data_IF_377402475958
#
_entry.id   IF_377402475958
#
_cell.length_a   1.000
_cell.length_b   1.000
_cell.length_c   1.000
_cell.angle_alpha   90.00
_cell.angle_beta   90.00
_cell.angle_gamma   90.00
#
_symmetry.space_group_name_H-M   'P 1'
#
loop_
_entity.id
_entity.type
_entity.pdbx_description
1 polymer ?
#
# COMPACT_ATOMS: atom_id res chain seq x y z
N UNK A 1 -3.22 10.68 27.17
CA UNK A 1 -3.66 9.43 27.14
C UNK A 1 -4.32 8.21 28.31
N UNK A 2 -2.58 7.39 28.35
CA UNK A 2 -2.60 6.53 29.09
C UNK A 2 -3.14 6.48 30.72
N UNK A 3 -3.21 7.93 31.12
CA UNK A 3 -4.04 8.22 32.23
C UNK A 3 -5.15 7.91 32.90
N UNK A 4 -5.69 8.20 31.24
CA UNK A 4 -7.22 8.44 31.30
C UNK A 4 -8.18 7.47 30.78
N UNK A 5 -7.20 6.88 29.99
CA UNK A 5 -8.13 5.59 28.80
C UNK A 5 -6.82 4.44 29.59
N UNK A 6 -7.60 3.43 29.40
CA UNK A 6 -7.03 1.90 29.74
C UNK A 6 -7.80 0.81 28.61
N UNK A 7 -8.93 0.74 28.41
CA UNK A 7 -9.78 -0.03 27.91
C UNK A 7 -10.52 0.23 26.81
N UNK A 8 -10.04 -0.56 25.62
CA UNK A 8 -9.97 -0.32 24.45
C UNK A 8 -10.90 -0.81 23.27
N UNK A 9 -11.56 -0.61 22.64
CA UNK A 9 -12.73 -1.37 22.06
C UNK A 9 -12.34 -0.99 20.16
N UNK A 10 -12.36 -1.73 19.27
CA UNK A 10 -11.84 -1.95 17.67
C UNK A 10 -13.62 -2.56 17.16
N UNK A 11 -14.09 -2.06 16.40
CA UNK A 11 -15.04 -2.63 15.48
C UNK A 11 -14.78 -2.69 14.08
N UNK A 12 -14.42 -4.18 13.65
CA UNK A 12 -13.90 -4.48 12.21
C UNK A 12 -11.90 -4.52 12.97
N UNK A 13 -12.13 -4.97 14.02
CA UNK A 13 -10.50 -5.01 14.77
C UNK A 13 -9.31 -6.05 13.17
N UNK A 14 -10.03 -6.94 12.07
CA UNK A 14 -9.41 -7.50 11.26
C UNK A 14 -8.50 -6.80 10.01
N UNK A 15 -9.62 -5.17 9.96
CA UNK A 15 -9.10 -4.89 8.53
C UNK A 15 -7.51 -4.51 8.79
N UNK A 16 -6.96 -4.53 7.74
CA UNK A 16 -5.21 -4.29 7.77
C UNK A 16 -4.74 -3.02 8.39
N UNK A 17 -5.51 -1.55 8.40
CA UNK A 17 -5.22 -0.60 9.05
C UNK A 17 -5.55 -0.88 10.72
N UNK A 18 -6.63 -1.35 11.17
CA UNK A 18 -7.11 -1.26 12.03
C UNK A 18 -6.36 -2.15 13.53
N UNK A 19 -5.66 -3.67 12.59
CA UNK A 19 -5.12 -4.68 13.32
C UNK A 19 -3.77 -4.07 13.72
N UNK A 20 -3.06 -3.44 12.29
CA UNK A 20 -1.74 -2.91 12.93
C UNK A 20 -1.92 -1.93 14.30
N UNK A 21 -2.69 -0.84 14.22
CA UNK A 21 -3.46 -0.10 15.59
C UNK A 21 -3.88 -1.17 17.10
N UNK A 22 -4.24 -1.88 16.65
CA UNK A 22 -4.85 -2.82 17.98
C UNK A 22 -3.33 -3.31 18.46
N UNK A 23 -2.54 -4.25 17.75
CA UNK A 23 -1.43 -3.99 17.87
C UNK A 23 -0.67 -3.30 19.09
N UNK A 24 -0.33 -2.02 18.28
CA UNK A 24 0.63 -1.50 19.10
C UNK A 24 -0.01 -0.70 20.28
N UNK A 25 -1.52 -0.81 20.30
CA UNK A 25 -1.90 -0.11 21.38
C UNK A 25 -1.84 -1.29 22.47
N UNK A 26 -1.79 -2.74 22.06
CA UNK A 26 -1.74 -4.18 23.46
C UNK A 26 -0.68 -3.89 24.17
N UNK A 27 0.82 -2.95 22.68
CA UNK A 27 2.20 -3.86 23.30
C UNK A 27 2.13 -2.30 23.95
N UNK A 28 1.61 -1.36 23.67
CA UNK A 28 2.06 -0.36 24.41
C UNK A 28 1.23 -0.46 26.39
N UNK A 29 0.52 -1.46 26.14
CA UNK A 29 -0.03 -1.73 27.75
C UNK A 29 -1.53 -1.33 27.76
N UNK A 30 -1.87 -1.23 26.50
CA UNK A 30 -3.55 -1.18 26.75
C UNK A 30 -4.49 -2.34 26.65
N UNK A 31 -5.47 -2.40 27.25
CA UNK A 31 -5.93 -3.54 27.21
C UNK A 31 -7.20 -3.29 26.30
N UNK A 32 -6.62 -3.91 25.11
CA UNK A 32 -7.19 -4.09 23.86
C UNK A 32 -8.61 -5.05 23.74
N UNK A 33 -9.55 -4.33 23.38
CA UNK A 33 -10.62 -5.84 22.28
C UNK A 33 -11.54 -5.42 21.61
N UNK A 34 -11.61 -6.24 20.42
CA UNK A 34 -12.30 -6.05 19.17
C UNK A 34 -13.76 -6.84 18.60
N UNK A 35 -14.16 -6.59 17.92
CA UNK A 35 -15.39 -7.47 17.12
C UNK A 35 -14.86 -7.65 15.40
N UNK A 36 -14.93 -8.67 14.74
CA UNK A 36 -15.21 -8.69 13.38
C UNK A 36 -15.67 -10.03 13.18
N UNK A 37 -16.21 -9.83 11.69
CA UNK A 37 -17.41 -10.44 11.09
C UNK A 37 -16.43 -12.05 10.33
N UNK A 38 -14.90 -11.46 9.99
CA UNK A 38 -14.49 -12.47 9.49
C UNK A 38 -12.99 -13.17 9.85
N UNK A 39 -12.87 -14.21 9.78
CA UNK A 39 -11.23 -14.86 11.01
C UNK A 39 -10.56 -15.10 10.07
N UNK A 40 -10.06 -13.57 9.91
CA UNK A 40 -9.07 -13.33 9.23
C UNK A 40 -7.41 -13.82 9.30
N UNK A 41 -6.28 -13.70 8.63
CA UNK A 41 -5.32 -13.87 9.33
C UNK A 41 -4.98 -12.82 9.95
N UNK A 42 -4.85 -11.98 10.31
CA UNK A 42 -4.77 -10.60 10.99
C UNK A 42 -5.59 -11.19 12.60
N UNK A 43 -7.24 -11.49 12.21
CA UNK A 43 -7.41 -11.58 13.72
C UNK A 43 -6.87 -12.74 14.29
N UNK A 44 -6.72 -14.04 13.57
CA UNK A 44 -6.17 -14.71 14.55
C UNK A 44 -4.89 -14.49 14.99
N UNK A 45 -3.40 -13.64 14.12
CA UNK A 45 -2.29 -13.04 15.06
C UNK A 45 -2.75 -12.13 16.10
N UNK A 46 -3.82 -11.04 16.25
CA UNK A 46 -3.98 -10.74 17.42
C UNK A 46 -5.11 -11.46 18.85
N UNK A 47 -5.41 -12.48 18.11
CA UNK A 47 -5.57 -13.62 19.18
C UNK A 47 -4.75 -14.45 19.81
N UNK A 48 -3.70 -14.57 18.68
CA UNK A 48 -2.43 -15.43 19.57
C UNK A 48 -1.55 -14.23 20.17
N UNK A 49 -1.91 -13.02 20.10
CA UNK A 49 -1.21 -11.74 21.10
C UNK A 49 -1.84 -11.43 22.64
N UNK A 50 -3.02 -12.63 22.62
CA UNK A 50 -4.16 -13.07 24.13
C UNK A 50 -5.04 -11.33 23.89
N UNK A 51 -4.98 -11.33 22.59
CA UNK A 51 -6.29 -10.12 22.36
C UNK A 51 -7.94 -10.32 22.16
N UNK A 52 -8.90 -9.94 22.68
CA UNK A 52 -9.73 -11.18 22.85
C UNK A 52 -10.65 -10.40 21.61
N UNK A 53 -11.02 -11.05 20.71
CA UNK A 53 -11.77 -10.47 19.49
C UNK A 53 -13.01 -11.52 19.79
N UNK A 54 -13.64 -10.69 19.13
CA UNK A 54 -15.62 -11.48 19.31
C UNK A 54 -15.91 -11.29 17.84
N UNK A 55 -16.63 -12.78 17.28
CA UNK A 55 -16.57 -13.47 15.76
C UNK A 55 -18.12 -13.01 15.60
N UNK A 56 -18.66 -11.91 16.57
CA UNK A 56 -19.77 -11.33 16.21
C UNK A 56 -20.19 -10.04 16.38
N UNK A 57 -20.85 -9.16 16.11
CA UNK A 57 -21.25 -7.28 16.97
C UNK A 57 -22.25 -7.63 17.59
N UNK A 58 -22.00 -7.14 18.94
CA UNK A 58 -22.95 -7.52 19.90
C UNK A 58 -22.88 -6.17 20.88
N UNK A 59 -23.79 -5.72 21.75
CA UNK A 59 -23.72 -4.58 22.81
C UNK A 59 -23.28 -4.48 23.68
N UNK A 60 -23.15 -6.31 23.95
CA UNK A 60 -22.35 -6.63 25.77
C UNK A 60 -21.07 -6.82 25.16
N UNK A 61 -20.34 -6.10 24.04
CA UNK A 61 -18.64 -6.43 23.78
C UNK A 61 -18.15 -4.99 24.27
N UNK A 62 -18.55 -3.99 24.46
CA UNK A 62 -18.47 -2.74 24.69
C UNK A 62 -18.86 -2.30 26.30
N UNK A 63 -19.10 -3.09 26.70
CA UNK A 63 -19.54 -2.81 27.95
C UNK A 63 -18.31 -2.78 29.13
N UNK A 64 -18.05 -1.79 29.72
CA UNK A 64 -16.99 -1.76 30.58
C UNK A 64 -15.72 -0.96 29.46
N UNK A 65 -16.01 -0.46 28.12
CA UNK A 65 -14.90 0.22 27.51
C UNK A 65 -15.19 1.52 27.90
N UNK A 66 -13.86 2.08 27.50
CA UNK A 66 -13.90 4.09 27.68
C UNK A 66 -13.81 4.88 26.38
N UNK A 67 -13.26 3.62 25.43
CA UNK A 67 -12.97 4.66 23.94
C UNK A 67 -13.26 3.09 22.91
N UNK A 68 -14.05 3.93 21.44
CA UNK A 68 -14.44 2.65 20.72
C UNK A 68 -13.98 3.56 19.35
N UNK A 69 -13.03 2.55 18.70
CA UNK A 69 -12.06 2.59 17.29
C UNK A 69 -13.44 2.01 16.03
N UNK A 70 -13.46 3.06 15.06
CA UNK A 70 -14.28 2.29 14.43
C UNK A 70 -13.68 2.10 12.89
N UNK A 71 -13.60 1.33 12.40
CA UNK A 71 -13.41 1.10 10.74
C UNK A 71 -14.41 1.74 10.10
N UNK A 72 -13.88 2.51 8.80
CA UNK A 72 -14.50 3.33 8.13
C UNK A 72 -15.69 2.09 7.05
N UNK A 73 -15.27 0.74 6.92
CA UNK A 73 -16.02 -0.17 6.29
C UNK A 73 -17.31 -0.83 7.28
N UNK A 74 -17.64 -0.42 8.19
CA UNK A 74 -18.43 -0.67 9.61
C UNK A 74 -19.63 0.11 9.01
N UNK A 75 -21.13 -0.07 8.74
CA UNK A 75 -22.14 0.68 8.29
C UNK A 75 -22.12 1.30 10.04
N UNK A 76 -22.82 2.87 9.65
CA UNK A 76 -23.40 3.33 11.00
C UNK A 76 -24.75 2.86 11.78
N UNK A 77 -25.19 2.11 11.12
CA UNK A 77 -26.07 0.93 12.53
C UNK A 77 -25.94 0.30 12.90
N UNK A 78 -24.41 0.09 13.04
CA UNK A 78 -23.95 -0.92 13.71
C UNK A 78 -24.48 -1.28 15.21
N UNK A 79 -24.49 -2.45 15.45
CA UNK A 79 -25.29 -2.15 17.15
C UNK A 79 -24.33 -2.11 18.16
N UNK A 80 -22.90 -2.08 17.99
CA UNK A 80 -21.79 -1.79 18.90
C UNK A 80 -21.74 -0.13 18.94
N UNK A 81 -21.87 0.38 17.71
CA UNK A 81 -22.48 1.58 17.28
C UNK A 81 -23.25 2.65 18.38
N UNK A 82 -24.13 1.92 18.17
CA UNK A 82 -25.65 2.25 18.87
C UNK A 82 -25.49 2.21 20.32
N UNK A 83 -24.96 1.34 20.81
CA UNK A 83 -24.88 0.90 22.41
C UNK A 83 -23.94 2.32 22.87
N UNK A 84 -22.83 2.18 22.12
CA UNK A 84 -21.68 3.15 22.90
C UNK A 84 -22.28 4.74 22.65
N UNK A 85 -23.07 5.01 21.72
CA UNK A 85 -23.80 6.00 21.74
C UNK A 85 -24.45 6.24 22.46
N UNK A 86 -25.75 5.26 22.96
CA UNK A 86 -26.73 5.23 24.22
C UNK A 86 -25.63 5.18 25.48
N UNK A 87 -24.37 4.58 25.71
CA UNK A 87 -24.01 4.89 27.30
C UNK A 87 -22.58 5.74 27.38
N UNK A 88 -22.84 7.06 26.30
CA UNK A 88 -21.71 8.08 26.00
C UNK A 88 -20.47 7.52 26.18
N UNK A 89 -20.25 6.43 25.33
CA UNK A 89 -18.77 6.06 24.90
C UNK A 89 -18.15 6.90 24.04
N UNK A 90 -17.09 7.54 24.33
CA UNK A 90 -16.27 8.14 22.83
C UNK A 90 -16.19 7.22 21.79
N UNK A 91 -16.93 7.54 19.98
CA UNK A 91 -16.67 6.73 19.40
C UNK A 91 -15.46 7.44 18.33
N UNK A 92 -14.67 7.30 18.01
CA UNK A 92 -13.47 7.87 17.21
C UNK A 92 -13.48 6.74 16.04
N UNK A 93 -13.01 7.33 14.78
CA UNK A 93 -12.42 6.87 14.04
C UNK A 93 -10.68 6.29 13.70
N UNK A 94 -10.51 5.18 12.65
CA UNK A 94 -9.07 4.51 12.93
C UNK A 94 -7.95 5.56 12.72
N UNK A 95 -8.38 6.96 11.81
CA UNK A 95 -7.55 7.77 11.51
C UNK A 95 -7.17 8.81 12.76
N UNK A 96 -8.55 9.16 13.66
CA UNK A 96 -7.60 9.80 15.06
C UNK A 96 -7.22 8.88 16.03
N UNK A 97 -7.61 7.68 16.22
CA UNK A 97 -6.81 6.75 16.91
C UNK A 97 -5.21 6.43 16.58
N UNK A 98 -4.88 6.87 14.95
CA UNK A 98 -3.36 6.54 14.36
C UNK A 98 -2.90 7.92 14.59
N UNK A 99 -3.19 8.90 15.02
CA UNK A 99 -2.97 10.32 15.05
C UNK A 99 -2.73 10.34 16.65
N UNK A 100 -3.55 9.85 17.34
CA UNK A 100 -2.96 9.79 18.73
C UNK A 100 -1.96 8.71 18.85
N UNK A 101 -1.43 8.09 18.52
CA UNK A 101 -0.38 7.50 18.21
C UNK A 101 1.12 7.61 17.92
N UNK A 102 0.50 8.61 17.26
CA UNK A 102 1.89 9.92 16.66
C UNK A 102 2.30 10.97 17.45
N UNK A 103 1.50 10.98 18.11
CA UNK A 103 1.64 12.50 19.74
C UNK A 103 2.70 11.63 20.71
N UNK A 104 3.13 10.54 20.45
CA UNK A 104 3.88 9.80 21.27
C UNK A 104 5.17 9.34 21.20
N UNK A 105 5.12 10.29 19.50
CA UNK A 105 6.52 10.12 18.64
C UNK A 105 6.52 10.78 17.69
N UNK A 106 7.76 11.13 16.89
CA UNK A 106 8.25 11.67 16.14
C UNK A 106 7.56 11.07 14.52
N UNK A 107 6.09 11.58 14.03
CA UNK A 107 5.38 11.36 12.97
C UNK A 107 6.16 11.28 11.51
N UNK A 108 6.44 10.04 11.00
CA UNK A 108 6.81 10.03 9.49
C UNK A 108 5.29 9.60 8.45
N UNK A 109 4.62 10.30 7.91
CA UNK A 109 3.27 10.07 6.88
C UNK A 109 4.08 10.31 5.65
N UNK A 110 3.36 9.08 5.17
CA UNK A 110 3.55 8.32 3.71
C UNK A 110 2.38 8.74 2.74
N UNK A 111 2.05 9.96 2.08
CA UNK A 111 0.82 10.01 1.25
C UNK A 111 1.12 9.59 0.15
N UNK A 112 0.10 9.64 -0.83
CA UNK A 112 -0.09 9.58 -2.20
C UNK A 112 -0.69 8.38 -2.86
N UNK A 113 -1.30 8.73 -3.96
CA UNK A 113 -2.02 7.60 -4.31
C UNK A 113 -1.67 6.16 -4.90
N UNK A 114 -0.97 6.31 -5.20
CA UNK A 114 0.43 4.82 -5.52
C UNK A 114 1.73 4.78 -4.74
N UNK A 115 1.78 3.66 -4.36
CA UNK A 115 3.46 3.45 -3.65
C UNK A 115 3.50 3.63 -1.98
N UNK A 116 2.55 3.91 -1.65
CA UNK A 116 2.40 4.08 0.07
C UNK A 116 2.89 3.14 0.65
N UNK A 117 1.97 2.14 0.74
CA UNK A 117 2.55 0.67 1.61
C UNK A 117 3.93 0.37 1.21
N UNK A 118 4.72 0.02 0.20
CA UNK A 118 6.19 0.25 -0.34
C UNK A 118 6.95 1.13 0.06
N UNK A 119 7.10 2.63 0.10
CA UNK A 119 7.51 3.74 0.50
C UNK A 119 7.78 3.56 2.15
N UNK A 120 6.62 3.38 2.91
CA UNK A 120 6.35 3.79 4.53
C UNK A 120 7.15 2.21 4.52
N UNK A 121 7.14 1.19 3.82
CA UNK A 121 8.06 -0.27 4.24
C UNK A 121 9.56 0.06 4.37
N UNK A 122 9.84 0.90 3.15
CA UNK A 122 11.64 1.08 2.58
C UNK A 122 12.03 1.63 3.67
N UNK A 123 10.67 2.66 3.59
CA UNK A 123 10.92 3.62 5.07
C UNK A 123 12.03 3.07 6.40
N UNK A 124 10.76 2.48 6.93
CA UNK A 124 11.04 1.08 7.88
C UNK A 124 12.70 0.68 7.93
N UNK A 125 12.57 0.14 6.68
CA UNK A 125 14.13 -0.70 6.79
C UNK A 125 15.10 -0.21 6.89
N UNK A 126 14.90 1.35 6.05
CA UNK A 126 16.51 2.26 5.97
C UNK A 126 16.58 2.75 7.53
N UNK A 127 15.59 2.79 8.27
CA UNK A 127 15.86 3.58 9.56
C UNK A 127 16.09 2.30 10.57
N UNK A 128 15.34 1.39 10.18
CA UNK A 128 15.87 0.32 11.14
C UNK A 128 17.20 -0.23 11.22
N UNK A 129 17.27 -0.10 10.23
CA UNK A 129 19.27 -0.69 9.50
C UNK A 129 19.94 0.20 10.19
N UNK A 130 19.50 2.00 10.19
CA UNK A 130 20.44 2.60 11.12
C UNK A 130 20.06 2.61 12.72
N UNK A 131 19.67 1.52 13.36
CA UNK A 131 19.56 1.34 14.64
C UNK A 131 18.76 2.40 15.13
N UNK A 132 17.75 2.93 14.58
CA UNK A 132 16.43 3.65 14.99
C UNK A 132 15.09 3.30 15.94
N UNK A 133 15.06 1.86 15.58
CA UNK A 133 14.24 1.59 15.39
C UNK A 133 12.41 1.94 15.92
N UNK A 134 11.75 2.16 14.70
CA UNK A 134 11.02 3.08 14.63
C UNK A 134 9.79 1.97 14.89
N UNK A 135 8.75 2.82 15.02
CA UNK A 135 7.48 2.58 15.22
C UNK A 135 6.96 2.21 14.06
N UNK A 136 5.77 1.38 13.35
CA UNK A 136 5.23 1.34 12.14
C UNK A 136 4.17 0.95 12.36
N UNK A 137 3.00 1.16 11.38
CA UNK A 137 1.94 0.92 10.81
C UNK A 137 1.76 0.56 9.55
N UNK A 138 1.84 -0.58 9.18
CA UNK A 138 1.80 -0.91 7.23
C UNK A 138 0.42 -1.14 6.90
N UNK A 139 -0.50 -0.90 5.66
CA UNK A 139 -1.32 -0.97 5.30
C UNK A 139 -1.32 -2.86 4.84
N UNK A 140 -0.01 -3.03 4.12
CA UNK A 140 0.67 -4.47 4.12
C UNK A 140 1.39 -5.44 4.96
N UNK A 141 1.56 -6.06 4.45
CA UNK A 141 2.70 -7.27 5.37
C UNK A 141 4.10 -7.32 4.81
N UNK A 142 5.27 -6.88 5.67
CA UNK A 142 6.19 -6.57 5.38
C UNK A 142 6.87 -8.43 5.76
N UNK A 143 7.16 -8.63 4.75
CA UNK A 143 7.69 -9.95 4.09
C UNK A 143 9.05 -10.58 5.11
N UNK A 144 10.09 -9.90 5.70
CA UNK A 144 11.06 -9.66 6.52
C UNK A 144 10.49 -10.18 8.00
N UNK A 145 9.33 -9.65 8.36
CA UNK A 145 8.66 -9.16 9.82
C UNK A 145 7.62 -10.22 9.49
N UNK A 146 7.18 -10.55 8.81
CA UNK A 146 5.91 -11.21 8.28
C UNK A 146 4.65 -10.36 9.76
N UNK A 147 4.94 -9.31 9.59
CA UNK A 147 3.99 -8.61 10.42
C UNK A 147 3.79 -7.19 9.66
N UNK A 148 2.22 -6.30 10.08
CA UNK A 148 1.67 -4.97 9.19
C UNK A 148 2.13 -3.86 10.33
N UNK A 149 2.61 -4.07 11.82
CA UNK A 149 2.74 -3.10 12.22
C UNK A 149 3.86 -3.46 13.28
N UNK A 150 4.54 -2.61 13.85
CA UNK A 150 5.42 -2.93 14.88
C UNK A 150 6.04 -1.78 15.87
N UNK A 151 5.46 -2.38 17.09
CA UNK A 151 6.59 -1.31 18.19
C UNK A 151 7.58 -0.90 18.36
N UNK A 152 8.45 0.08 17.92
CA UNK A 152 9.71 -0.05 18.54
C UNK A 152 10.05 0.96 19.15
N UNK A 153 11.27 0.44 19.74
CA UNK A 153 11.73 1.07 21.23
C UNK A 153 12.22 2.90 20.42
N UNK A 154 12.60 3.29 19.50
CA UNK A 154 12.73 4.42 18.86
C UNK A 154 11.96 5.32 19.07
N UNK A 155 12.05 6.95 18.92
CA UNK A 155 11.36 8.05 18.48
C UNK A 155 10.67 8.03 17.41
N UNK A 156 10.45 7.53 16.45
CA UNK A 156 10.21 7.56 14.92
C UNK A 156 8.89 6.25 15.29
N UNK A 157 7.68 7.12 14.21
CA UNK A 157 6.49 6.72 14.05
C UNK A 157 6.40 6.92 13.06
N UNK A 158 5.89 5.92 11.88
CA UNK A 158 5.88 5.68 10.41
C UNK A 158 4.43 4.91 10.10
N UNK A 159 3.71 5.95 9.25
CA UNK A 159 2.40 5.44 8.61
C UNK A 159 2.00 6.14 7.42
N UNK A 160 1.32 4.88 7.06
CA UNK A 160 0.52 5.32 5.68
C UNK A 160 -0.64 6.67 5.90
N UNK A 161 -1.00 7.54 4.65
CA UNK A 161 -1.98 8.75 5.39
C UNK A 161 -2.76 8.17 4.30
N UNK A 162 -3.84 8.14 4.86
CA UNK A 162 -5.06 7.24 3.77
C UNK A 162 -5.34 8.81 2.91
N UNK A 163 -5.53 8.94 1.61
CA UNK A 163 -6.26 10.20 0.79
C UNK A 163 -7.45 9.19 0.57
N UNK A 164 -7.84 8.43 0.81
CA UNK A 164 -9.63 7.58 0.24
C UNK A 164 -10.44 8.01 0.48
N UNK A 165 -10.45 8.12 1.93
CA UNK A 165 -11.61 8.96 2.79
C UNK A 165 -10.88 10.48 3.16
N UNK A 166 -10.22 10.94 2.88
CA UNK A 166 -9.69 12.28 3.32
C UNK A 166 -9.19 12.02 5.08
N UNK A 167 -9.07 10.96 5.50
CA UNK A 167 -9.17 10.70 7.07
C UNK A 167 -7.63 11.14 6.98
N UNK A 168 -6.23 11.15 6.28
CA UNK A 168 -5.00 11.60 6.49
C UNK A 168 -4.84 13.00 7.24
N UNK A 169 -5.63 13.68 6.84
CA UNK A 169 -6.00 15.43 7.26
C UNK A 169 -6.11 15.11 9.34
N UNK A 170 -6.19 14.11 9.66
CA UNK A 170 -6.24 13.71 11.28
C UNK A 170 -4.84 13.95 11.47
N UNK A 171 -3.69 13.29 10.68
CA UNK A 171 -2.52 12.98 11.28
C UNK A 171 -1.33 14.52 11.13
N UNK A 172 -0.79 14.30 12.01
CA UNK A 172 0.08 15.53 12.54
C UNK A 172 1.57 15.81 12.51
N UNK A 173 2.14 14.78 11.33
CA UNK A 173 3.46 14.02 11.36
C UNK A 173 4.61 15.65 11.36
N UNK A 174 5.57 14.74 11.78
CA UNK A 174 7.11 15.77 11.55
C UNK A 174 7.67 16.09 10.31
N UNK A 175 7.48 14.83 9.77
CA UNK A 175 7.80 14.76 7.92
C UNK A 175 6.45 13.94 7.53
N UNK A 176 6.49 14.87 6.68
CA UNK A 176 5.54 13.71 4.95
C UNK A 176 6.53 13.83 3.67
N UNK A 177 5.71 12.48 3.24
CA UNK A 177 6.25 12.30 2.23
C UNK A 177 5.14 12.62 0.81
N UNK A 178 5.42 12.46 0.04
CA UNK A 178 4.67 12.60 -0.89
C UNK A 178 4.80 12.11 -2.76
N UNK A 179 4.19 11.03 -2.67
CA UNK A 179 4.72 9.73 -3.63
C UNK A 179 3.96 10.22 -5.17
N UNK A 180 2.81 10.57 -5.39
CA UNK A 180 1.80 11.06 -6.57
C UNK A 180 0.72 11.47 -6.39
N UNK A 181 0.05 12.17 -7.14
CA UNK A 181 -1.02 12.54 -6.83
C UNK A 181 -2.10 12.30 -8.72
N UNK A 182 -2.83 11.17 -8.46
CA UNK A 182 -3.35 10.20 -9.41
C UNK A 182 -4.96 10.16 -9.33
N UNK A 183 -5.72 10.20 -10.38
CA UNK A 183 -7.10 10.13 -10.72
C UNK A 183 -7.67 9.27 -9.97
N UNK A 184 -7.34 8.70 -8.77
CA UNK A 184 -8.29 7.49 -8.06
C UNK A 184 -9.15 8.33 -6.56
N UNK A 185 -10.22 7.72 -6.02
CA UNK A 185 -10.81 8.17 -5.02
C UNK A 185 -11.90 9.03 -5.39
N UNK A 186 -11.97 9.84 -6.26
CA UNK A 186 -12.85 11.40 -6.65
C UNK A 186 -14.13 11.35 -5.96
N UNK A 187 -15.05 9.82 -5.86
CA UNK A 187 -16.07 9.73 -5.05
C UNK A 187 -15.98 10.96 -3.75
N UNK A 188 -14.76 10.69 -3.22
CA UNK A 188 -14.44 11.39 -1.74
C UNK A 188 -14.78 13.07 -2.16
N UNK A 189 -14.12 13.53 -3.20
CA UNK A 189 -14.00 14.92 -3.73
C UNK A 189 -14.61 15.42 -4.38
N UNK A 190 -15.98 14.88 -4.91
CA UNK A 190 -17.07 15.03 -5.72
C UNK A 190 -16.90 15.02 -7.30
N UNK A 191 -15.80 14.29 -7.36
CA UNK A 191 -15.89 13.93 -8.78
C UNK A 191 -14.41 15.46 -8.65
N UNK A 192 -14.02 16.11 -8.29
CA UNK A 192 -13.43 17.42 -8.88
C UNK A 192 -11.75 16.87 -8.15
N UNK A 193 -10.77 17.02 -9.37
CA UNK A 193 -9.63 16.28 -9.14
C UNK A 193 -8.66 17.88 -8.79
N UNK A 194 -8.92 18.87 -8.52
CA UNK A 194 -8.33 20.04 -7.99
C UNK A 194 -8.53 20.20 -6.75
N UNK A 195 -9.82 19.51 -6.15
CA UNK A 195 -10.03 19.30 -4.85
C UNK A 195 -9.31 18.20 -3.78
N UNK A 196 -9.16 17.23 -4.40
CA UNK A 196 -8.05 16.34 -4.22
C UNK A 196 -6.71 16.89 -4.16
N UNK A 197 -6.26 17.59 -4.95
CA UNK A 197 -4.95 18.59 -4.79
C UNK A 197 -4.81 19.22 -3.82
N UNK A 198 -5.96 19.66 -3.80
CA UNK A 198 -5.76 21.18 -2.07
C UNK A 198 -6.45 20.61 -0.92
N UNK A 199 -6.79 19.18 -0.80
CA UNK A 199 -6.75 18.28 0.42
C UNK A 199 -5.31 18.01 0.71
N UNK A 200 -4.47 17.62 -0.37
CA UNK A 200 -3.04 17.07 -0.17
C UNK A 200 -2.26 18.27 0.13
N UNK A 201 -2.42 19.55 -0.53
CA UNK A 201 -1.93 20.81 0.23
C UNK A 201 -1.96 21.08 1.65
N UNK A 202 -3.59 20.98 2.04
CA UNK A 202 -3.96 20.69 3.56
C UNK A 202 -3.12 20.26 4.65
N UNK A 203 -3.40 18.22 3.48
CA UNK A 203 -2.75 17.87 4.77
C UNK A 203 -0.73 17.69 4.94
N UNK A 204 0.21 18.44 3.69
CA UNK A 204 1.19 19.14 4.21
C UNK A 204 1.32 20.09 4.91
N UNK A 205 0.62 21.08 4.80
CA UNK A 205 0.23 21.98 6.10
C UNK A 205 0.21 21.60 7.16
N UNK A 206 -0.24 20.07 7.89
CA UNK A 206 -0.21 19.97 8.82
C UNK A 206 1.00 19.37 9.53
N UNK A 207 2.49 19.07 8.18
CA UNK A 207 3.87 19.38 9.14
C UNK A 207 3.94 20.39 9.47
N UNK A 208 4.43 20.75 10.51
CA UNK A 208 4.85 22.05 11.28
C UNK A 208 6.19 22.90 10.17
N UNK A 209 6.31 23.89 10.82
CA UNK A 209 7.05 24.74 10.31
C UNK A 209 8.71 24.51 10.13
N UNK A 210 9.13 23.84 11.47
CA UNK A 210 10.03 23.04 11.32
C UNK A 210 10.44 21.67 10.91
N UNK A 211 9.27 21.21 10.09
CA UNK A 211 9.35 19.80 9.68
C UNK A 211 9.54 19.75 8.22
N UNK A 212 9.88 18.88 7.48
CA UNK A 212 10.42 18.60 6.24
C UNK A 212 9.43 18.02 5.21
N UNK A 213 8.95 18.44 4.32
CA UNK A 213 8.15 17.63 3.32
C UNK A 213 9.05 17.10 1.90
N UNK A 214 8.83 15.62 2.06
CA UNK A 214 9.54 14.87 0.90
C UNK A 214 8.36 14.87 -0.60
N UNK A 215 8.91 15.70 -2.13
CA UNK A 215 8.03 15.62 -3.08
C UNK A 215 8.49 14.92 -3.93
N UNK A 216 7.65 14.13 -4.56
CA UNK A 216 8.01 13.32 -5.71
C UNK A 216 8.21 13.86 -7.09
N UNK A 217 9.18 14.90 -7.56
CA UNK A 217 9.29 16.01 -8.95
C UNK A 217 8.60 15.44 -10.01
N UNK A 218 8.94 13.75 -10.70
CA UNK A 218 8.49 12.79 -11.39
C UNK A 218 7.34 13.26 -11.76
N UNK A 219 6.46 13.05 -10.85
CA UNK A 219 4.45 13.51 -10.78
C UNK A 219 4.52 14.72 -11.19
N UNK A 220 3.79 14.75 -11.92
CA UNK A 220 3.62 16.37 -12.68
C UNK A 220 2.70 17.10 -11.91
N UNK A 221 1.60 16.37 -10.99
CA UNK A 221 0.48 17.04 -10.22
C UNK A 221 1.34 17.37 -9.11
N UNK A 222 1.97 16.23 -8.15
CA UNK A 222 2.71 16.99 -7.46
C UNK A 222 3.82 18.02 -7.40
N UNK A 223 4.28 18.12 -8.84
CA UNK A 223 5.28 19.85 -9.10
C UNK A 223 4.23 20.37 -9.30
N UNK A 224 3.04 20.41 -10.08
CA UNK A 224 2.04 21.91 -9.61
C UNK A 224 1.63 22.33 -8.65
N UNK A 225 1.56 21.59 -7.04
CA UNK A 225 1.28 21.99 -6.13
C UNK A 225 2.49 22.79 -5.28
N UNK A 226 3.70 22.31 -5.45
CA UNK A 226 5.20 22.62 -4.78
C UNK A 226 4.95 24.39 -4.77
N UNK A 227 4.64 25.33 -5.84
CA UNK A 227 4.27 26.27 -5.12
C UNK A 227 3.62 27.09 -4.16
N UNK A 228 2.60 26.39 -4.19
CA UNK A 228 1.41 26.48 -3.27
C UNK A 228 2.03 26.27 -1.32
N UNK A 229 3.20 25.48 -1.37
CA UNK A 229 3.21 24.77 0.26
C UNK A 229 4.33 26.17 0.72
N UNK A 230 4.24 26.17 1.59
CA UNK A 230 4.82 27.00 3.01
C UNK A 230 5.62 26.12 3.88
N UNK A 231 5.98 25.00 2.96
CA UNK A 231 7.22 24.61 4.23
C UNK A 231 8.37 24.04 3.51
N UNK A 232 9.30 23.24 4.55
CA UNK A 232 10.49 23.10 3.42
C UNK A 232 10.55 21.87 2.72
N UNK A 233 11.03 21.96 1.22
CA UNK A 233 10.69 20.49 0.30
C UNK A 233 12.29 20.13 0.37
N UNK A 234 12.07 18.83 0.41
CA UNK A 234 13.16 18.29 0.17
C UNK A 234 12.36 17.39 -1.26
N UNK A 235 12.92 17.84 -2.88
CA UNK A 235 12.21 17.19 -4.06
C UNK A 235 13.07 15.69 -4.11
N UNK A 236 12.80 14.98 -4.37
CA UNK A 236 13.13 13.43 -5.26
C UNK A 236 12.64 12.88 -6.27
N UNK A 237 13.41 12.08 -7.39
CA UNK A 237 12.73 12.11 -8.49
C UNK A 237 13.95 11.51 -8.97
N UNK A 238 13.89 10.70 -10.45
CA UNK A 238 14.44 10.52 -11.78
C UNK A 238 14.92 12.14 -12.56
N UNK A 239 14.15 12.85 -12.04
CA UNK A 239 14.45 14.39 -12.97
C UNK A 239 15.69 14.80 -12.42
N UNK A 240 16.30 15.92 -13.70
CA UNK A 240 17.34 16.66 -13.55
C UNK A 240 17.55 17.51 -12.44
N UNK A 241 16.16 17.95 -11.97
CA UNK A 241 15.94 18.76 -11.19
C UNK A 241 15.62 18.58 -9.59
N UNK A 242 15.35 17.24 -9.31
CA UNK A 242 15.20 16.53 -7.83
C UNK A 242 16.51 17.04 -7.12
N UNK A 243 16.29 17.51 -6.24
CA UNK A 243 17.42 17.72 -4.89
C UNK A 243 18.30 16.02 -4.79
N UNK A 244 17.26 15.03 -4.64
CA UNK A 244 17.51 13.80 -4.51
C UNK A 244 17.34 12.56 -5.59
N UNK A 245 18.22 12.37 -6.75
CA UNK A 245 18.34 12.20 -7.80
C UNK A 245 18.52 10.66 -8.30
N UNK A 246 17.93 9.72 -8.95
CA UNK A 246 19.02 9.18 -9.59
C UNK A 246 18.87 9.26 -10.63
N UNK A 247 20.49 8.33 -10.99
CA UNK A 247 20.60 8.00 -12.12
C UNK A 247 20.92 6.84 -12.43
N UNK A 248 21.73 6.36 -13.87
CA UNK A 248 22.76 5.98 -14.19
C UNK A 248 21.97 4.48 -14.09
N UNK A 249 20.53 4.27 -14.07
CA UNK A 249 19.33 3.19 -13.91
C UNK A 249 19.95 1.47 -14.53
N UNK A 250 20.61 0.87 -14.12
CA UNK A 250 20.20 -0.25 -14.14
C UNK A 250 19.33 -0.93 -14.07
N UNK A 251 18.72 -1.97 -14.45
CA UNK A 251 17.84 -3.50 -14.76
C UNK A 251 18.38 -4.50 -14.48
N UNK A 252 18.25 -5.46 -13.62
CA UNK A 252 18.67 -7.17 -13.87
C UNK A 252 17.32 -7.85 -13.26
N UNK A 253 16.64 -8.46 -14.02
CA UNK A 253 15.61 -9.08 -13.69
C UNK A 253 14.82 -8.76 -12.98
N UNK A 254 14.88 -8.90 -11.33
CA UNK A 254 13.84 -8.45 -10.11
C UNK A 254 14.48 -7.49 -9.17
N UNK A 255 15.94 -7.14 -9.66
CA UNK A 255 16.59 -5.94 -9.07
C UNK A 255 16.87 -4.52 -9.78
N UNK A 256 16.93 -3.64 -8.95
CA UNK A 256 17.90 -2.40 -10.13
C UNK A 256 18.68 -1.95 -8.93
N UNK A 257 19.47 -1.29 -10.31
CA UNK A 257 21.09 -0.73 -9.54
C UNK A 257 21.14 0.83 -9.82
N UNK A 258 21.09 1.70 -9.61
CA UNK A 258 21.26 3.14 -9.69
C UNK A 258 22.45 4.28 -8.73
N UNK A 259 22.26 5.21 -8.99
CA UNK A 259 23.46 6.24 -8.46
C UNK A 259 22.54 7.34 -7.80
N UNK A 260 22.76 7.28 -6.84
CA UNK A 260 21.50 8.99 -6.26
C UNK A 260 22.88 9.98 -6.16
N UNK A 261 22.17 11.08 -6.51
CA UNK A 261 23.20 12.11 -6.63
C UNK A 261 22.21 13.35 -5.37
N UNK A 262 23.24 13.93 -4.65
CA UNK A 262 22.37 14.66 -3.71
C UNK A 262 23.28 16.00 -3.71
N UNK A 263 21.64 17.05 -3.85
CA UNK A 263 22.41 18.35 -4.06
C UNK A 263 21.76 18.86 -2.95
N UNK A 264 21.25 18.53 -2.02
CA UNK A 264 20.55 19.09 -0.69
C UNK A 264 21.45 18.74 0.53
N UNK A 265 21.53 17.39 1.04
CA UNK A 265 22.34 16.81 2.55
C UNK A 265 24.54 16.84 1.86
N UNK A 266 24.57 17.09 0.47
CA UNK A 266 25.72 17.44 0.04
C UNK A 266 26.77 16.09 0.25
N UNK A 267 26.00 15.19 0.19
CA UNK A 267 26.81 14.01 0.08
C UNK A 267 27.30 13.22 -0.77
N UNK A 268 28.54 12.72 -0.95
CA UNK A 268 28.90 12.46 -2.31
C UNK A 268 28.09 11.60 -3.15
N UNK A 269 27.88 11.42 -4.12
CA UNK A 269 27.36 10.32 -4.82
C UNK A 269 27.67 8.87 -4.57
N UNK A 270 26.81 7.80 -4.44
CA UNK A 270 26.69 6.71 -4.12
C UNK A 270 25.55 5.44 -5.07
N UNK A 271 26.08 4.56 -5.31
CA UNK A 271 25.13 3.55 -5.82
C UNK A 271 24.71 2.65 -4.95
N UNK A 272 23.30 2.29 -5.32
CA UNK A 272 22.49 2.03 -4.39
C UNK A 272 22.03 0.73 -5.10
N UNK A 273 21.54 -0.98 -4.49
CA UNK A 273 20.68 -1.70 -5.31
C UNK A 273 19.71 -1.76 -4.07
N UNK A 274 18.51 -2.77 -5.11
CA UNK A 274 17.24 -2.76 -4.41
C UNK A 274 16.54 -4.11 -4.99
N UNK A 275 16.04 -4.66 -4.63
CA UNK A 275 15.97 -6.52 -4.82
C UNK A 275 14.44 -6.26 -5.34
N UNK A 276 14.03 -5.17 -5.80
CA UNK A 276 12.86 -4.37 -6.37
C UNK A 276 12.86 -4.19 -8.01
N UNK A 277 11.99 -4.95 -9.02
CA UNK A 277 12.48 -4.18 -10.43
C UNK A 277 11.39 -3.03 -10.51
N UNK A 278 12.07 -2.30 -11.61
CA UNK A 278 11.17 -0.78 -11.85
C UNK A 278 11.15 0.58 -11.35
N UNK A 279 10.98 1.73 -12.38
CA UNK A 279 10.98 3.15 -11.59
C UNK A 279 10.63 3.30 -10.57
N UNK A 280 9.27 2.97 -10.34
CA UNK A 280 8.72 3.27 -8.82
C UNK A 280 8.99 2.74 -8.47
N UNK A 281 9.65 1.42 -8.00
CA UNK A 281 9.90 1.15 -6.64
C UNK A 281 11.65 2.03 -6.58
N UNK A 282 12.47 2.41 -7.60
CA UNK A 282 13.44 3.50 -7.78
C UNK A 282 13.06 4.93 -7.10
N UNK A 283 11.84 5.13 -7.40
CA UNK A 283 11.33 6.39 -6.42
C UNK A 283 10.98 6.43 -5.10
N UNK A 284 9.97 5.04 -5.17
CA UNK A 284 10.07 4.97 -3.62
C UNK A 284 11.18 5.00 -2.77
N UNK A 285 12.40 4.17 -2.89
CA UNK A 285 13.57 4.23 -2.79
C UNK A 285 14.19 5.30 -2.31
N UNK A 286 14.03 6.31 -3.65
CA UNK A 286 14.64 7.65 -3.17
C UNK A 286 13.79 8.27 -2.08
N UNK A 287 12.73 8.10 -1.70
CA UNK A 287 12.04 8.92 -0.55
C UNK A 287 11.93 8.03 0.56
N UNK A 288 12.66 6.94 0.79
CA UNK A 288 13.43 6.05 1.59
C UNK A 288 14.99 6.53 1.94
N UNK A 289 15.77 6.93 1.04
CA UNK A 289 17.33 7.37 1.11
C UNK A 289 17.13 8.43 1.54
N UNK A 290 15.95 9.72 1.36
CA UNK A 290 16.01 11.12 1.58
C UNK A 290 15.50 11.13 2.96
N UNK A 291 14.61 10.19 3.54
CA UNK A 291 14.39 10.34 5.06
C UNK A 291 15.54 9.55 5.56
N UNK A 292 16.09 8.90 5.50
CA UNK A 292 17.76 8.30 6.20
C UNK A 292 18.40 9.03 6.29
N UNK A 293 18.51 10.05 5.24
CA UNK A 293 19.57 11.25 5.48
C UNK A 293 19.39 12.25 6.25
N UNK A 294 17.96 12.71 6.24
CA UNK A 294 17.31 13.96 7.07
C UNK A 294 17.25 13.07 8.89
N UNK A 295 17.17 12.06 8.77
CA UNK A 295 17.67 11.27 9.99
C UNK A 295 18.87 10.88 10.14
N UNK A 296 20.18 11.42 9.66
CA UNK A 296 21.99 11.48 9.70
C UNK A 296 22.44 10.01 9.57
N UNK A 297 21.42 9.24 8.98
CA UNK A 297 22.11 8.06 8.75
C UNK A 297 23.29 7.72 7.76
N UNK A 298 24.41 7.29 7.90
CA UNK A 298 25.35 6.54 7.07
C UNK A 298 24.90 6.26 6.10
N UNK A 299 25.61 6.33 4.73
CA UNK A 299 25.18 5.80 3.40
C UNK A 299 25.17 4.70 3.40
N UNK A 300 26.20 3.55 3.85
CA UNK A 300 26.59 1.92 4.11
C UNK A 300 25.32 1.56 5.34
N UNK A 301 24.67 2.38 6.32
CA UNK A 301 23.28 2.07 6.26
C UNK A 301 21.70 1.74 5.78
N UNK A 302 21.78 2.97 4.94
CA UNK A 302 20.83 3.55 4.20
C UNK A 302 20.74 1.83 3.30
N UNK A 303 22.40 1.93 2.71
CA UNK A 303 22.73 0.36 1.79
C UNK A 303 21.95 -0.67 2.10
N UNK A 304 22.41 -0.94 3.30
CA UNK A 304 21.88 -2.30 4.18
C UNK A 304 20.40 -2.08 3.95
N UNK A 305 19.76 -1.15 4.24
CA UNK A 305 18.67 -1.32 4.84
C UNK A 305 17.54 -1.16 3.63
N UNK A 306 18.17 -0.95 2.57
CA UNK A 306 17.44 -0.64 0.95
C UNK A 306 17.68 -2.13 0.26
N UNK A 307 18.99 -3.02 0.83
CA UNK A 307 19.45 -4.37 -0.19
C UNK A 307 18.86 -5.32 0.90
N UNK A 308 18.66 -5.30 2.19
CA UNK A 308 18.30 -6.16 2.86
C UNK A 308 16.30 -6.30 3.17
N UNK A 309 15.78 -5.30 2.33
CA UNK A 309 14.41 -5.44 1.83
C UNK A 309 13.97 -6.27 1.18
N UNK A 310 13.16 -7.12 1.74
CA UNK A 310 12.60 -8.53 1.06
C UNK A 310 11.42 -8.23 -0.04
N UNK A 311 10.79 -7.27 0.27
CA UNK A 311 9.72 -6.52 -0.55
C UNK A 311 8.59 -6.91 0.80
N UNK A 312 7.30 -6.19 0.10
CA UNK A 312 6.21 -6.61 0.96
C UNK A 312 4.82 -7.36 0.23
N UNK A 313 4.33 -8.84 1.02
CA UNK A 313 3.48 -9.24 0.49
C UNK A 313 2.81 -8.60 -0.85
N UNK A 314 2.45 -9.48 -1.66
CA UNK A 314 1.37 -8.67 -2.97
C UNK A 314 1.56 -7.32 -3.40
N UNK A 315 2.88 -6.91 -3.53
CA UNK A 315 4.00 -5.95 -3.67
C UNK A 315 4.83 -6.72 -4.56
N UNK A 316 4.28 -6.80 -6.13
CA UNK A 316 5.84 -7.69 -6.78
C UNK A 316 6.83 -8.82 -5.90
N UNK A 317 5.50 -8.98 -5.54
CA UNK A 317 5.78 -11.14 -4.61
C UNK A 317 5.92 -11.39 -5.71
N UNK A 318 7.46 -12.10 -5.94
CA UNK A 318 8.42 -13.20 -6.57
C UNK A 318 8.26 -14.71 -6.22
N UNK A 319 7.72 -15.87 -6.86
CA UNK A 319 7.54 -16.79 -6.81
C UNK A 319 8.29 -17.69 -8.03
N UNK A 320 9.55 -18.19 -7.71
CA UNK A 320 10.80 -18.66 -8.93
C UNK A 320 10.07 -20.25 -8.58
N UNK A 321 10.62 -20.83 -9.81
CA UNK A 321 10.25 -22.27 -10.12
C UNK A 321 9.28 -22.72 -9.80
N UNK A 322 8.05 -22.13 -10.09
CA UNK A 322 6.74 -22.75 -10.54
C UNK A 322 6.46 -23.62 -11.58
N UNK A 323 6.30 -24.62 -10.99
CA UNK A 323 6.47 -25.94 -12.22
C UNK A 323 4.79 -26.56 -12.39
N UNK A 324 4.14 -26.58 -13.56
CA UNK A 324 3.06 -27.45 -13.74
C UNK A 324 3.10 -28.30 -15.07
N UNK A 325 3.08 -29.99 -14.49
CA UNK A 325 3.73 -30.58 -15.87
C UNK A 325 5.30 -30.20 -16.40
N UNK A 326 5.22 -30.39 -17.57
CA UNK A 326 6.55 -30.16 -18.24
C UNK A 326 6.65 -28.45 -18.82
N UNK A 327 5.74 -27.49 -18.09
CA UNK A 327 6.54 -26.19 -17.70
C UNK A 327 6.73 -25.36 -17.06
N UNK A 328 7.58 -24.72 -17.13
CA UNK A 328 8.18 -23.94 -15.69
C UNK A 328 8.16 -22.04 -15.75
N UNK A 329 7.55 -21.63 -14.76
CA UNK A 329 7.21 -20.25 -15.42
C UNK A 329 7.45 -19.59 -13.84
N UNK A 330 7.96 -18.19 -13.71
CA UNK A 330 7.77 -17.29 -12.68
C UNK A 330 6.34 -16.64 -12.67
N UNK A 331 5.99 -16.81 -11.25
CA UNK A 331 4.89 -15.89 -10.81
C UNK A 331 5.01 -15.15 -9.55
N UNK A 332 4.27 -14.00 -10.25
CA UNK A 332 4.35 -12.68 -9.79
C UNK A 332 3.01 -12.28 -9.34
N UNK A 333 2.84 -12.10 -7.57
CA UNK A 333 1.31 -11.22 -7.23
C UNK A 333 1.64 -10.18 -6.68
N UNK A 334 1.06 -9.67 -6.75
CA UNK A 334 0.61 -8.12 -7.44
C UNK A 334 -0.92 -7.44 -6.86
N UNK A 335 -0.88 -6.30 -5.82
CA UNK A 335 -2.40 -5.74 -5.44
C UNK A 335 -2.24 -4.56 -6.23
N UNK A 336 -2.03 -4.39 -7.36
CA UNK A 336 -2.48 -3.59 -8.14
C UNK A 336 -3.45 -3.39 -8.65
N UNK A 337 -4.20 -2.26 -9.05
CA UNK A 337 -5.79 -2.65 -9.48
C UNK A 337 -5.99 -1.24 -10.16
N UNK A 338 -5.18 -0.36 -10.19
CA UNK A 338 -5.36 0.81 -11.20
C UNK A 338 -4.43 0.51 -12.14
N UNK A 339 -4.71 1.77 -13.84
CA UNK A 339 -4.18 1.12 -14.92
C UNK A 339 -2.63 1.61 -14.64
N UNK A 340 -2.69 2.99 -14.20
CA UNK A 340 -1.06 3.24 -13.79
C UNK A 340 -0.50 2.11 -13.39
N UNK A 341 -0.82 1.70 -12.46
CA UNK A 341 -0.08 0.10 -11.40
C UNK A 341 0.01 -1.36 -12.53
N UNK A 342 -0.62 -0.95 -13.01
CA UNK A 342 -0.69 -2.01 -14.59
C UNK A 342 0.49 -1.65 -15.44
N UNK A 343 0.33 -0.24 -16.13
CA UNK A 343 1.47 -0.31 -17.18
C UNK A 343 3.00 -0.27 -16.17
N UNK A 344 2.96 0.49 -14.93
CA UNK A 344 4.40 -0.30 -13.92
C UNK A 344 4.70 -0.99 -13.75
N UNK A 345 3.98 -2.53 -13.43
CA UNK A 345 3.90 -3.63 -13.37
C UNK A 345 4.68 -4.55 -14.70
N UNK A 346 3.92 -4.42 -15.54
CA UNK A 346 3.55 -4.77 -16.95
C UNK A 346 5.25 -4.28 -17.17
N UNK A 347 5.90 -2.77 -17.47
CA UNK A 347 6.69 -2.26 -17.83
C UNK A 347 8.52 -2.75 -17.08
N UNK A 348 7.77 -2.82 -15.88
CA UNK A 348 9.00 -3.46 -14.42
C UNK A 348 9.03 -4.99 -15.24
N UNK A 349 8.74 -5.42 -15.57
CA UNK A 349 8.71 -7.21 -15.95
C UNK A 349 9.11 -7.06 -17.60
N UNK A 350 8.95 -6.22 -18.08
CA UNK A 350 9.63 -6.16 -19.54
C UNK A 350 10.54 -5.95 -19.44
N UNK A 351 10.96 -4.97 -18.90
CA UNK A 351 12.33 -4.04 -19.03
C UNK A 351 13.16 -5.06 -17.98
N UNK A 352 12.61 -6.18 -17.04
CA UNK A 352 13.40 -7.26 -16.21
C UNK A 352 14.00 -8.57 -16.58
N UNK A 353 13.18 -8.98 -17.47
CA UNK A 353 12.90 -9.91 -18.50
C UNK A 353 12.20 -10.46 -19.86
N UNK A 354 13.55 -9.59 -20.72
CA UNK A 354 12.79 -9.05 -22.13
C UNK A 354 12.60 -10.49 -22.93
N UNK A 355 12.97 -11.15 -22.47
CA UNK A 355 12.91 -13.10 -23.46
C UNK A 355 11.80 -13.84 -23.04
N UNK A 356 11.09 -13.06 -21.87
CA UNK A 356 10.11 -14.25 -21.77
C UNK A 356 8.47 -13.30 -21.94
N UNK A 357 7.65 -13.97 -22.46
CA UNK A 357 5.99 -14.09 -22.62
C UNK A 357 5.26 -13.49 -21.03
N UNK A 358 4.78 -12.50 -20.88
CA UNK A 358 4.30 -11.61 -20.28
C UNK A 358 2.59 -12.60 -20.23
N UNK A 359 1.73 -12.97 -19.18
CA UNK A 359 0.59 -13.55 -18.67
C UNK A 359 -0.05 -12.43 -17.77
N UNK A 360 -1.05 -11.71 -17.68
CA UNK A 360 -1.69 -11.40 -16.75
C UNK A 360 -2.68 -11.48 -16.88
N UNK A 361 -3.09 -11.92 -15.08
CA UNK A 361 -4.23 -12.57 -14.52
C UNK A 361 -5.05 -11.43 -13.70
N UNK A 362 -5.85 -10.58 -14.28
CA UNK A 362 -6.26 -9.49 -13.79
C UNK A 362 -7.80 -9.61 -13.32
N UNK A 363 -8.11 -8.86 -12.17
CA UNK A 363 -9.10 -8.77 -11.14
C UNK A 363 -9.38 -7.54 -10.91
N UNK A 364 -10.59 -6.43 -11.78
CA UNK A 364 -11.15 -5.61 -11.80
C UNK A 364 -11.39 -5.10 -10.55
N UNK A 365 -11.13 -4.30 -9.87
CA UNK A 365 -11.85 -4.04 -8.44
C UNK A 365 -12.60 -2.64 -8.14
N UNK A 366 -14.18 -2.83 -7.55
CA UNK A 366 -14.82 -1.43 -7.73
C UNK A 366 -16.00 -1.34 -9.48
N UNK A 367 -17.16 -0.97 -9.71
CA UNK A 367 -17.57 -0.86 -10.27
C UNK A 367 -17.62 0.65 -11.11
N UNK A 368 -17.41 1.43 -9.75
CA UNK A 368 -17.06 3.11 -9.82
C UNK A 368 -15.65 3.47 -10.57
N UNK A 369 -14.68 2.38 -10.24
CA UNK A 369 -13.20 2.62 -10.84
C UNK A 369 -12.75 2.26 -11.68
N UNK A 370 -13.36 0.79 -12.27
CA UNK A 370 -14.12 0.70 -13.54
C UNK A 370 -14.66 1.22 -14.54
N UNK A 371 -15.73 2.18 -14.28
CA UNK A 371 -16.34 3.01 -15.08
C UNK A 371 -15.37 3.76 -15.63
N UNK A 372 -14.66 5.04 -14.23
CA UNK A 372 -13.98 6.31 -14.16
C UNK A 372 -12.55 6.00 -15.32
N UNK A 373 -11.90 4.78 -15.13
CA UNK A 373 -11.03 4.34 -15.79
C UNK A 373 -10.93 3.64 -16.94
N UNK A 374 -12.02 3.24 -17.45
CA UNK A 374 -12.34 2.25 -18.62
C UNK A 374 -11.17 2.57 -19.85
N UNK A 375 -11.33 3.41 -20.17
CA UNK A 375 -10.48 3.51 -21.78
C UNK A 375 -8.92 3.08 -20.93
N UNK A 376 -8.40 4.19 -20.12
CA UNK A 376 -7.15 3.95 -19.23
C UNK A 376 -6.90 1.90 -19.02
N UNK A 377 -7.73 1.24 -18.31
CA UNK A 377 -7.68 0.03 -18.52
C UNK A 377 -7.82 -0.76 -19.63
N UNK A 378 -8.06 -0.55 -20.91
CA UNK A 378 -7.95 -1.11 -22.28
C UNK A 378 -6.89 -0.68 -22.38
N UNK A 379 -6.16 0.52 -22.47
CA UNK A 379 -4.93 0.80 -23.19
C UNK A 379 -3.55 -0.47 -21.95
N UNK A 380 -4.15 0.02 -20.70
CA UNK A 380 -2.95 -1.07 -19.82
C UNK A 380 -2.75 -2.53 -20.01
N UNK A 381 -3.68 -2.78 -20.77
CA UNK A 381 -4.40 -4.78 -20.69
C UNK A 381 -4.00 -4.71 -22.04
N UNK A 382 -3.92 -4.22 -23.10
CA UNK A 382 -2.89 -4.21 -24.28
C UNK A 382 -1.46 -4.61 -23.93
N UNK A 383 -0.90 -4.02 -22.93
CA UNK A 383 0.65 -4.55 -23.14
C UNK A 383 1.21 -5.35 -22.94
N UNK A 384 0.28 -6.95 -21.78
CA UNK A 384 0.93 -7.70 -21.64
C UNK A 384 0.69 -8.89 -22.99
N UNK A 385 1.79 -9.76 -23.60
CA UNK A 385 1.02 -10.91 -24.15
C UNK A 385 -0.37 -12.00 -24.42
N UNK A 386 -0.25 -12.16 -23.29
CA UNK A 386 -1.72 -12.45 -23.18
C UNK A 386 -2.43 -12.35 -21.69
N UNK A 387 -3.96 -12.19 -21.85
CA UNK A 387 -4.49 -11.44 -21.13
C UNK A 387 -5.90 -12.55 -20.29
N UNK A 388 -5.69 -12.79 -19.20
CA UNK A 388 -6.80 -12.94 -18.62
C UNK A 388 -7.61 -11.94 -17.43
N UNK A 389 -9.31 -11.75 -17.77
CA UNK A 389 -9.80 -11.34 -16.96
C UNK A 389 -10.98 -11.89 -16.42
N UNK A 390 -11.02 -11.41 -15.39
CA UNK A 390 -11.57 -12.36 -14.34
C UNK A 390 -12.84 -10.95 -13.91
N UNK A 391 -13.84 -11.18 -13.43
CA UNK A 391 -15.47 -10.41 -13.21
C UNK A 391 -14.78 -9.16 -12.05
N UNK A 392 -15.45 -8.11 -11.83
CA UNK A 392 -15.09 -7.16 -11.29
C UNK A 392 -15.45 -7.75 -10.06
N UNK A 393 -14.65 -7.35 -8.96
CA UNK A 393 -14.75 -7.67 -7.20
C UNK A 393 -15.76 -6.47 -7.21
N UNK A 394 -16.53 -6.31 -6.66
CA UNK A 394 -17.87 -5.15 -6.51
C UNK A 394 -17.15 -4.42 -5.06
N UNK A 395 -16.40 -5.04 -3.74
CA UNK A 395 -16.04 -4.23 -3.04
C UNK A 395 -17.37 -3.39 -2.11
N UNK A 396 -18.47 -4.32 -2.08
CA UNK A 396 -19.97 -3.57 -1.44
C UNK A 396 -20.29 -2.80 -2.50
N UNK A 397 -20.19 -2.67 -3.80
CA UNK A 397 -20.69 -1.49 -4.76
C UNK A 397 -21.88 -2.80 -5.22
N UNK A 398 -22.91 -1.66 -6.22
CA UNK A 398 -23.59 -2.70 -7.12
C UNK A 398 -22.97 -2.31 -8.61
N UNK A 399 -23.42 -3.37 -9.11
CA UNK A 399 -23.54 -3.18 -10.96
C UNK A 399 -23.82 -2.32 -11.09
N UNK A 400 -22.70 -1.29 -12.23
CA UNK A 400 -22.88 -0.47 -12.98
C UNK A 400 -23.24 -0.94 -14.35
N UNK A 401 -24.77 -0.26 -15.32
CA UNK A 401 -25.05 -0.26 -16.48
C UNK A 401 -23.96 -0.35 -17.58
N UNK A 402 -23.43 -0.95 -18.73
CA UNK A 402 -22.45 -1.01 -19.55
C UNK A 402 -21.10 -1.32 -19.13
N UNK A 403 -20.62 -1.85 -17.44
CA UNK A 403 -19.37 -1.65 -16.99
C UNK A 403 -19.21 -3.19 -16.55
N UNK A 404 -18.88 -3.96 -17.56
CA UNK A 404 -18.25 -5.20 -16.98
C UNK A 404 -16.98 -5.98 -17.46
N UNK A 405 -16.29 -6.75 -17.39
CA UNK A 405 -15.29 -7.29 -17.87
C UNK A 405 -15.16 -7.68 -19.28
N UNK A 406 -16.55 -8.17 -19.79
CA UNK A 406 -16.39 -8.80 -21.14
C UNK A 406 -16.67 -7.38 -21.77
N UNK A 407 -17.39 -6.36 -21.26
CA UNK A 407 -17.30 -5.02 -22.10
C UNK A 407 -16.24 -4.75 -22.44
N UNK A 408 -15.04 -4.81 -21.44
CA UNK A 408 -13.64 -4.21 -21.34
C UNK A 408 -12.86 -5.14 -22.32
N UNK A 409 -13.17 -6.86 -22.52
CA UNK A 409 -12.56 -7.92 -23.18
C UNK A 409 -13.24 -7.33 -24.76
N UNK A 410 -13.92 -7.18 -25.15
CA UNK A 410 -14.79 -6.31 -26.83
C UNK A 410 -13.95 -5.43 -27.09
N UNK A 411 -13.23 -4.25 -26.37
CA UNK A 411 -13.27 -3.43 -26.37
C UNK A 411 -11.35 -3.06 -26.47
N UNK A 412 -10.85 -4.26 -26.09
CA UNK A 412 -9.00 -4.64 -26.38
C UNK A 412 -9.50 -5.27 -27.44
N UNK A 413 -10.10 -6.25 -27.89
CA UNK A 413 -10.29 -6.65 -29.32
C UNK A 413 -9.41 -7.17 -29.69
N UNK A 414 -8.42 -8.09 -28.82
CA UNK A 414 -7.36 -8.84 -28.78
C UNK A 414 -7.61 -10.22 -28.70
N UNK A 415 -7.08 -11.32 -29.96
CA UNK A 415 -7.38 -12.88 -29.50
C UNK A 415 -6.47 -13.57 -29.00
N UNK A 416 -5.82 -12.47 -27.60
CA UNK A 416 -5.03 -13.30 -26.58
C UNK A 416 -5.66 -12.91 -25.24
N UNK A 417 -7.17 -12.10 -26.03
CA UNK A 417 -7.58 -11.76 -24.29
C UNK A 417 -8.55 -12.84 -23.89
N UNK A 418 -8.48 -13.32 -22.55
CA UNK A 418 -9.87 -14.28 -22.33
C UNK A 418 -10.82 -13.99 -20.80
N UNK A 419 -11.89 -14.49 -21.47
CA UNK A 419 -12.65 -13.90 -19.65
C UNK A 419 -12.63 -15.14 -18.87
N UNK A 420 -12.51 -14.72 -17.61
CA UNK A 420 -12.70 -15.93 -16.51
C UNK A 420 -13.56 -15.73 -15.62
N UNK A 421 -14.77 -16.31 -15.61
CA UNK A 421 -15.97 -16.10 -14.79
C UNK A 421 -15.66 -16.93 -13.62
N UNK A 422 -15.09 -17.81 -13.80
CA UNK A 422 -15.29 -19.33 -12.51
C UNK A 422 -13.69 -19.39 -12.37
N UNK A 423 -13.11 -19.54 -10.89
CA UNK A 423 -12.15 -19.69 -10.61
C UNK A 423 -11.63 -21.23 -10.46
N UNK A 424 -12.66 -22.37 -10.46
CA UNK A 424 -12.71 -23.72 -10.58
C UNK A 424 -11.53 -24.36 -11.36
N UNK A 425 -12.34 -24.05 -12.49
CA UNK A 425 -11.25 -24.45 -13.73
C UNK A 425 -10.35 -23.69 -14.29
N UNK A 426 -9.84 -21.99 -14.09
CA UNK A 426 -9.36 -21.00 -14.75
C UNK A 426 -8.19 -21.51 -14.16
N UNK A 427 -7.12 -22.07 -13.20
CA UNK A 427 -6.20 -22.70 -13.20
C UNK A 427 -5.65 -23.51 -13.93
N UNK A 428 -6.31 -24.47 -14.70
CA UNK A 428 -6.15 -25.62 -15.44
C UNK A 428 -6.15 -24.66 -16.86
N UNK A 429 -7.66 -23.73 -17.04
CA UNK A 429 -7.42 -23.02 -18.39
C UNK A 429 -5.62 -22.34 -18.75
N UNK A 430 -5.75 -21.58 -17.68
CA UNK A 430 -4.55 -20.30 -17.55
C UNK A 430 -3.39 -21.23 -17.93
N UNK A 431 -3.11 -22.60 -17.37
CA UNK A 431 -1.90 -23.17 -17.41
C UNK A 431 -1.46 -24.19 -18.72
N UNK A 432 -2.95 -24.32 -19.23
CA UNK A 432 -3.04 -24.89 -20.93
C UNK A 432 -2.39 -23.89 -21.63
N UNK A 433 -2.64 -22.34 -21.58
CA UNK A 433 -2.79 -21.19 -22.35
C UNK A 433 -1.15 -20.60 -22.60
N UNK A 434 -0.43 -20.96 -21.06
CA UNK A 434 0.60 -19.82 -21.16
C UNK A 434 1.73 -20.84 -21.45
N UNK A 435 2.58 -20.22 -22.10
CA UNK A 435 3.84 -20.63 -22.39
C UNK A 435 5.28 -21.35 -21.37
N UNK A 436 6.01 -22.36 -21.98
CA UNK A 436 7.12 -22.38 -21.24
C UNK A 436 8.19 -21.55 -20.97
N UNK A 437 8.72 -21.65 -19.69
CA UNK A 437 9.56 -20.35 -19.95
C UNK A 437 9.08 -18.60 -19.53
N UNK A 438 7.64 -18.14 -19.08
CA UNK A 438 7.13 -17.39 -19.28
C UNK A 438 6.95 -16.89 -17.61
N UNK A 439 6.17 -15.64 -17.62
CA UNK A 439 6.12 -15.35 -16.45
C UNK A 439 4.29 -14.76 -16.50
N UNK A 440 3.91 -15.11 -15.87
CA UNK A 440 2.45 -15.31 -15.00
C UNK A 440 2.38 -14.21 -13.81
N UNK A 441 1.74 -13.33 -14.18
CA UNK A 441 1.24 -12.02 -13.10
C UNK A 441 -0.39 -12.72 -12.84
N UNK A 442 -0.18 -12.54 -11.81
CA UNK A 442 -1.81 -12.16 -10.65
C UNK A 442 -2.11 -10.68 -9.93
N UNK A 443 -3.09 -10.10 -10.71
CA UNK A 443 -3.01 -8.93 -10.21
C UNK A 443 -4.09 -8.30 -9.68
N UNK A 444 -4.86 -7.60 -8.84
CA UNK A 444 -6.11 -7.01 -8.40
C UNK A 444 -5.73 -7.08 -6.96
N UNK A 445 -6.40 -5.97 -6.25
CA UNK A 445 -7.03 -5.96 -4.57
C UNK A 445 -8.22 -6.85 -4.37
N UNK A 446 -8.90 -7.83 -4.78
CA UNK A 446 -9.98 -8.50 -4.60
C UNK A 446 -9.69 -9.77 -4.21
N UNK A 447 -10.31 -11.11 -4.57
CA UNK A 447 -10.02 -11.88 -4.27
C UNK A 447 -8.93 -12.88 -4.90
N UNK A 448 -8.44 -12.44 -5.89
CA UNK A 448 -7.44 -12.97 -6.80
C UNK A 448 -6.37 -13.59 -5.70
N UNK A 449 -6.21 -12.93 -4.99
CA UNK A 449 -5.09 -13.37 -3.84
C UNK A 449 -4.82 -14.33 -3.80
N UNK A 450 -6.28 -15.09 -2.95
CA UNK A 450 -6.35 -16.68 -2.85
C UNK A 450 -6.14 -17.57 -3.91
N UNK A 451 -6.35 -17.27 -5.33
CA UNK A 451 -6.29 -17.89 -5.98
C UNK A 451 -4.67 -17.93 -6.34
N UNK A 452 -3.90 -17.02 -6.36
CA UNK A 452 -2.48 -16.92 -6.66
C UNK A 452 -1.58 -18.14 -5.34
N UNK A 453 -2.04 -18.51 -4.29
CA UNK A 453 -1.51 -19.45 -3.50
C UNK A 453 -2.05 -20.92 -4.03
N UNK A 454 -2.84 -20.55 -5.01
CA UNK A 454 -3.10 -22.30 -5.80
C UNK A 454 -1.68 -22.71 -7.18
N UNK A 455 -1.08 -21.71 -6.92
CA UNK A 455 0.16 -21.43 -8.30
C UNK A 455 1.69 -22.23 -7.43
N UNK A 456 1.44 -21.67 -6.50
CA UNK A 456 2.76 -21.91 -5.41
C UNK A 456 2.51 -23.53 -5.07
N UNK A 457 3.27 -24.23 -5.43
CA UNK A 457 3.43 -25.59 -5.12
C UNK A 457 3.76 -26.15 -3.41
N UNK A 458 3.17 -26.84 -2.83
CA UNK A 458 3.02 -27.10 -1.39
C UNK A 458 4.46 -27.81 -1.50
N UNK A 459 5.77 -27.25 -1.27
CA UNK A 459 6.80 -27.56 -0.84
C UNK A 459 6.32 -29.13 0.26
#
# INVERSE_FOLDING_TARGET
MRDKIKKIHFIGIGGSGMSGIAEVMHNLGFIVSGSDLQLSSAVKSLKKMGIKVFSKHSSSNIKGKEVIVVSGAVPKNNIEIKEAQKSNIPIIPRAEMLSELMRFKKGIAIAGTHGKTSTTSLVSSVLSAGNLDPTYVIGGRLNAMKANAKLGMGDLFIVEADESDASFLHLNPINTVVTNIDYDHLETYEGDFERLKNTFIDFIHQTPFYGTVFMCIDDEHVKSIIPRISRQIITYGLSKNALIQAKKLKHQENKMSFWVEDKFFKMKSFEVEINLPGEHYVRNALAAIAIGLEYGLSIPDIKRGLKDFSGVGRRYEIFTNCYHHKKNFVLVDDYGHHPTEIKAVIDATRKGYPNKSINLVFQPHRFSRTRDCFEDFVLALRLPDKVFIMDIYPAGEKPIQDISSKAMIEKIANKKTFYLPDLKNAKKFILSEIEDNSILILMGAGSISSFAKQFIGKK
#
